data_IF_506616941516
#
_entry.id   IF_506616941516
#
_cell.length_a   1.000
_cell.length_b   1.000
_cell.length_c   1.000
_cell.angle_alpha   90.00
_cell.angle_beta   90.00
_cell.angle_gamma   90.00
#
_symmetry.space_group_name_H-M   'P 1'
#
loop_
_entity.id
_entity.type
_entity.pdbx_description
1 polymer ?
#
# COMPACT_ATOMS: atom_id res chain seq x y z
N UNK A 1 16.82 -12.98 -25.85
CA UNK A 1 17.66 -13.32 -25.32
C UNK A 1 18.13 -11.88 -24.67
N UNK A 2 19.20 -12.18 -23.94
CA UNK A 2 19.35 -10.89 -23.01
C UNK A 2 20.89 -10.98 -22.58
N UNK A 3 21.25 -9.59 -22.47
CA UNK A 3 22.74 -9.39 -22.07
C UNK A 3 23.77 -9.85 -20.92
N UNK A 4 23.18 -10.24 -20.34
CA UNK A 4 24.06 -11.70 -19.84
C UNK A 4 24.62 -12.34 -20.51
N UNK A 5 23.65 -13.32 -21.28
CA UNK A 5 24.05 -14.10 -22.15
C UNK A 5 25.35 -14.06 -23.22
N UNK A 6 25.14 -13.12 -24.03
CA UNK A 6 26.06 -12.22 -24.62
C UNK A 6 27.55 -12.20 -23.62
N UNK A 7 27.45 -12.38 -22.77
CA UNK A 7 28.74 -11.95 -21.41
C UNK A 7 29.60 -13.49 -21.75
N UNK A 8 29.04 -14.45 -21.69
CA UNK A 8 29.29 -15.48 -21.70
C UNK A 8 28.92 -16.68 -22.76
N UNK A 9 28.54 -16.40 -24.15
CA UNK A 9 28.36 -16.59 -24.74
C UNK A 9 29.53 -17.15 -25.57
N UNK A 10 30.92 -17.11 -25.41
CA UNK A 10 31.68 -17.59 -25.82
C UNK A 10 32.74 -18.29 -24.99
N UNK A 11 32.20 -18.69 -23.52
CA UNK A 11 32.66 -20.16 -22.75
C UNK A 11 31.38 -21.19 -23.09
N UNK A 12 32.37 -21.93 -23.09
CA UNK A 12 31.52 -23.32 -23.44
C UNK A 12 31.12 -23.63 -22.01
N UNK A 13 29.55 -24.84 -22.06
CA UNK A 13 28.91 -25.09 -21.24
C UNK A 13 29.80 -26.19 -20.28
N UNK A 14 31.09 -25.90 -19.08
CA UNK A 14 31.55 -26.88 -18.72
C UNK A 14 31.67 -26.07 -16.73
N UNK A 15 32.23 -27.56 -16.16
CA UNK A 15 32.34 -27.03 -14.42
C UNK A 15 33.31 -26.27 -14.63
N UNK A 16 34.22 -26.07 -15.54
CA UNK A 16 35.71 -25.26 -14.88
C UNK A 16 35.32 -24.03 -15.48
N UNK A 17 34.19 -23.74 -16.71
CA UNK A 17 33.91 -22.46 -16.90
C UNK A 17 33.38 -21.70 -16.17
N UNK A 18 32.39 -22.58 -15.47
CA UNK A 18 31.08 -22.06 -14.45
C UNK A 18 31.76 -20.96 -13.77
N UNK A 19 32.82 -20.82 -12.88
CA UNK A 19 33.52 -20.41 -11.96
C UNK A 19 33.85 -18.60 -13.00
N UNK A 20 34.40 -19.38 -14.46
CA UNK A 20 34.93 -18.14 -14.71
C UNK A 20 33.46 -16.92 -15.41
N UNK A 21 32.22 -17.83 -15.52
CA UNK A 21 31.33 -17.08 -16.18
C UNK A 21 31.01 -16.43 -15.08
N UNK A 22 30.72 -17.08 -13.72
CA UNK A 22 30.25 -16.11 -12.99
C UNK A 22 30.78 -14.65 -11.97
N UNK A 23 32.37 -14.78 -12.53
CA UNK A 23 33.41 -13.35 -12.36
C UNK A 23 33.19 -12.92 -13.05
N UNK A 24 32.78 -13.12 -14.51
CA UNK A 24 32.81 -12.21 -15.82
C UNK A 24 31.43 -11.80 -14.94
N UNK A 25 30.39 -12.29 -15.04
CA UNK A 25 29.08 -11.53 -14.61
C UNK A 25 29.53 -10.48 -13.33
N UNK A 26 29.96 -11.39 -12.48
CA UNK A 26 30.16 -10.41 -11.08
C UNK A 26 30.78 -9.08 -11.78
N UNK A 27 31.36 -8.94 -12.31
CA UNK A 27 32.59 -7.94 -12.73
C UNK A 27 32.16 -6.62 -13.60
N UNK A 28 30.94 -7.76 -14.17
CA UNK A 28 29.87 -6.94 -15.29
C UNK A 28 28.86 -6.01 -14.45
N UNK A 29 28.12 -6.75 -13.85
CA UNK A 29 27.14 -6.66 -13.13
C UNK A 29 27.13 -6.24 -11.56
N UNK A 30 27.98 -6.99 -10.90
CA UNK A 30 28.10 -6.69 -9.43
C UNK A 30 28.71 -5.05 -9.25
N UNK A 31 27.75 -3.99 -9.44
CA UNK A 31 28.20 -2.70 -9.22
C UNK A 31 27.86 -2.88 -7.82
N UNK A 32 28.14 -2.78 -6.48
CA UNK A 32 27.90 -2.61 -5.51
C UNK A 32 27.94 -1.30 -4.94
N UNK A 33 28.19 -0.06 -5.13
CA UNK A 33 28.42 1.31 -5.25
C UNK A 33 26.71 1.55 -6.02
N UNK A 34 26.72 1.17 -6.85
CA UNK A 34 25.47 1.48 -7.56
C UNK A 34 23.70 0.62 -6.62
N UNK A 35 24.37 -0.41 -6.64
CA UNK A 35 23.30 -0.87 -5.69
C UNK A 35 23.07 -0.90 -4.05
N UNK A 36 24.15 -0.70 -3.41
CA UNK A 36 23.72 0.60 -2.18
C UNK A 36 23.23 1.92 -2.32
N UNK A 37 22.88 2.79 -3.29
CA UNK A 37 22.91 3.73 -3.98
C UNK A 37 21.65 3.64 -4.32
N UNK A 38 21.12 2.66 -5.10
CA UNK A 38 19.57 2.42 -5.20
C UNK A 38 18.94 2.01 -3.82
N UNK A 39 19.17 0.94 -3.10
CA UNK A 39 18.47 0.69 -1.66
C UNK A 39 18.26 1.75 -1.14
N UNK A 40 19.76 2.76 -0.87
CA UNK A 40 19.44 4.12 -0.18
C UNK A 40 18.52 4.68 -0.19
N UNK A 41 18.93 5.01 -1.77
CA UNK A 41 17.78 6.19 -2.41
C UNK A 41 15.92 5.65 -2.47
N UNK A 42 16.28 4.50 -2.19
CA UNK A 42 14.49 3.56 -2.32
C UNK A 42 13.67 4.11 -0.50
N UNK A 43 14.78 3.92 0.40
CA UNK A 43 14.56 4.29 1.60
C UNK A 43 14.24 5.64 1.48
N UNK A 44 15.23 6.32 1.17
CA UNK A 44 14.89 7.69 1.56
C UNK A 44 13.86 8.75 0.73
N UNK A 45 13.60 7.87 -0.60
CA UNK A 45 12.64 9.32 -1.59
C UNK A 45 11.49 8.35 -2.33
N UNK A 46 11.64 7.12 -2.18
CA UNK A 46 10.68 6.25 -2.66
C UNK A 46 9.49 5.35 -2.15
N UNK A 47 10.10 5.37 -0.83
CA UNK A 47 8.61 4.91 0.01
C UNK A 47 7.62 5.33 -0.28
N UNK A 48 6.38 4.31 -0.42
CA UNK A 48 4.94 4.62 -0.52
C UNK A 48 4.50 5.74 -0.03
N UNK A 49 3.25 6.95 -0.04
CA UNK A 49 2.83 6.90 0.59
C UNK A 49 1.29 6.61 1.37
N UNK A 50 1.59 6.59 2.43
CA UNK A 50 -0.25 5.94 3.23
C UNK A 50 -0.54 6.87 3.57
N UNK A 51 -1.83 7.88 2.97
CA UNK A 51 -2.50 8.70 2.89
C UNK A 51 -3.90 8.56 3.52
N UNK A 52 -4.44 7.05 3.03
CA UNK A 52 -5.84 6.32 3.85
C UNK A 52 -4.52 5.19 4.40
N UNK A 53 -4.99 4.54 5.53
CA UNK A 53 -4.65 3.65 6.39
C UNK A 53 -5.50 1.90 5.83
N UNK A 54 -4.87 2.10 4.31
CA UNK A 54 -5.43 0.91 3.73
C UNK A 54 -4.36 -0.22 4.19
N UNK A 55 -4.75 -1.27 4.23
CA UNK A 55 -3.79 -2.84 4.38
C UNK A 55 -3.01 -2.41 3.54
N UNK A 56 -3.47 -2.57 1.71
CA UNK A 56 -2.40 -2.83 0.99
C UNK A 56 -1.38 -1.72 1.01
N UNK A 57 -1.30 -0.52 1.12
CA UNK A 57 -0.22 0.40 0.86
C UNK A 57 0.85 0.32 1.80
N UNK A 58 0.28 0.27 3.47
CA UNK A 58 0.71 -0.36 4.72
C UNK A 58 1.48 -1.45 4.52
N UNK A 59 1.13 -2.59 3.90
CA UNK A 59 2.04 -3.88 3.85
C UNK A 59 3.12 -3.79 2.70
N UNK A 60 2.99 -2.76 1.46
CA UNK A 60 3.91 -2.37 0.43
C UNK A 60 4.68 -1.56 1.07
N UNK A 61 4.42 -0.88 2.47
CA UNK A 61 5.49 -0.06 2.79
C UNK A 61 6.33 -1.20 3.52
N UNK A 62 6.13 -1.89 4.52
CA UNK A 62 6.46 -2.51 5.48
C UNK A 62 7.62 -3.04 4.36
N UNK A 63 7.02 -4.46 3.97
CA UNK A 63 7.70 -5.35 2.59
C UNK A 63 8.81 -4.59 1.65
N UNK A 64 8.71 -3.51 1.77
CA UNK A 64 9.92 -2.32 0.73
C UNK A 64 11.06 -1.56 1.86
N UNK A 65 10.71 -0.97 3.12
CA UNK A 65 11.46 -1.24 4.14
C UNK A 65 12.27 -2.35 4.31
N UNK A 66 11.40 -3.47 4.89
CA UNK A 66 12.32 -4.96 5.24
C UNK A 66 13.35 -4.66 4.40
N UNK A 67 12.91 -5.08 2.51
CA UNK A 67 13.78 -5.35 1.61
C UNK A 67 15.02 -4.85 1.42
N UNK A 68 14.74 -3.61 1.50
CA UNK A 68 15.86 -2.81 1.08
C UNK A 68 16.96 -3.02 2.61
N UNK A 69 16.23 -2.81 3.82
CA UNK A 69 17.78 -3.42 4.94
C UNK A 69 18.21 -4.88 4.71
N UNK A 70 17.75 -5.56 4.53
CA UNK A 70 17.89 -6.97 4.05
C UNK A 70 19.11 -6.83 2.62
N UNK A 71 18.63 -6.13 2.03
CA UNK A 71 19.90 -6.09 0.57
C UNK A 71 20.78 -5.47 1.11
N UNK A 72 20.51 -4.19 2.01
CA UNK A 72 21.76 -3.30 2.59
C UNK A 72 22.92 -4.43 3.39
N UNK A 73 21.98 -4.80 4.52
CA UNK A 73 22.85 -6.09 5.39
C UNK A 73 23.31 -6.84 4.66
N UNK A 74 23.03 -7.49 3.49
CA UNK A 74 23.88 -8.31 2.46
C UNK A 74 24.74 -7.84 1.87
N UNK A 75 24.70 -6.56 1.57
CA UNK A 75 26.01 -5.86 1.03
C UNK A 75 27.06 -5.18 2.21
N UNK A 76 26.82 -6.12 3.40
CA UNK A 76 28.01 -5.84 4.10
C UNK A 76 27.68 -4.72 5.08
N UNK A 77 26.50 -3.39 4.62
CA UNK A 77 26.42 -2.23 5.50
C UNK A 77 25.99 -2.59 6.92
N UNK A 78 26.26 -1.43 8.16
CA UNK A 78 25.93 -1.74 9.49
C UNK A 78 25.04 -0.69 9.71
N UNK A 79 23.70 -1.75 8.90
CA UNK A 79 22.78 -1.19 9.36
C UNK A 79 21.52 -1.12 10.61
N UNK A 80 22.10 -1.92 11.62
CA UNK A 80 21.83 -1.91 12.61
C UNK A 80 21.98 -0.28 13.81
N UNK A 81 22.42 0.48 12.96
CA UNK A 81 21.99 1.46 13.89
C UNK A 81 21.78 2.69 13.23
N UNK A 82 20.88 2.51 11.83
CA UNK A 82 19.89 3.71 11.14
C UNK A 82 18.82 3.95 11.73
N UNK A 83 18.34 2.91 12.89
CA UNK A 83 16.79 3.47 13.69
C UNK A 83 16.45 4.94 13.99
N UNK A 84 17.13 5.45 14.24
CA UNK A 84 17.53 7.18 14.45
C UNK A 84 16.96 7.95 13.38
N UNK A 85 17.79 7.11 12.67
CA UNK A 85 17.08 7.59 10.37
C UNK A 85 16.23 7.31 10.45
N UNK A 86 15.86 6.40 10.19
CA UNK A 86 14.92 5.17 9.04
C UNK A 86 13.69 5.51 9.74
N UNK A 87 13.42 5.82 11.33
CA UNK A 87 11.88 5.81 11.82
C UNK A 87 11.59 7.14 11.50
N UNK A 88 12.09 8.61 11.29
CA UNK A 88 11.44 9.21 11.13
C UNK A 88 10.91 9.74 9.94
N UNK A 89 11.86 9.33 8.95
CA UNK A 89 11.75 8.90 7.19
C UNK A 89 10.73 7.74 6.91
N UNK A 90 10.17 6.74 7.73
CA UNK A 90 8.93 5.57 7.45
C UNK A 90 7.89 6.96 8.21
N UNK A 91 8.37 7.14 9.12
CA UNK A 91 6.71 8.16 9.83
C UNK A 91 6.39 8.91 9.08
N UNK A 92 7.34 9.90 8.00
CA UNK A 92 7.07 11.09 7.69
C UNK A 92 6.16 10.66 6.12
N UNK A 93 6.05 8.96 5.66
CA UNK A 93 5.03 8.60 4.62
C UNK A 93 3.52 7.68 5.25
N UNK A 94 3.81 7.86 6.41
CA UNK A 94 2.07 7.31 7.22
C UNK A 94 1.31 9.03 7.36
N UNK A 95 -0.06 8.35 7.46
CA UNK A 95 -0.50 9.69 8.05
C UNK A 95 -0.83 9.93 9.34
N UNK A 96 -1.42 11.19 9.70
CA UNK A 96 -1.32 12.10 11.08
C UNK A 96 -1.42 10.60 12.25
N UNK A 97 -2.86 10.03 11.96
CA UNK A 97 -3.74 9.08 12.80
C UNK A 97 -2.72 7.78 13.19
N UNK A 98 -1.84 7.38 12.04
CA UNK A 98 -0.69 5.98 12.64
C UNK A 98 0.60 6.97 13.21
N UNK A 99 0.86 8.22 12.79
CA UNK A 99 1.56 8.73 13.36
C UNK A 99 1.54 8.94 14.98
N UNK A 100 0.15 9.76 15.35
CA UNK A 100 0.14 9.99 16.80
C UNK A 100 -0.17 8.65 17.55
N UNK A 101 -0.92 7.40 17.07
CA UNK A 101 -1.02 6.42 17.92
C UNK A 101 0.60 5.51 17.56
N UNK A 102 1.57 5.70 16.86
CA UNK A 102 3.07 5.25 17.14
C UNK A 102 3.46 5.77 18.33
N UNK A 103 3.03 7.35 18.47
CA UNK A 103 3.83 8.29 19.73
C UNK A 103 3.34 8.00 20.63
N UNK A 104 2.18 7.53 20.83
CA UNK A 104 1.69 7.00 22.18
C UNK A 104 1.80 6.08 22.54
N UNK A 105 2.00 4.49 21.59
CA UNK A 105 2.07 4.06 21.67
C UNK A 105 3.65 3.46 23.06
N UNK A 106 4.62 4.19 22.15
CA UNK A 106 5.89 4.61 22.67
C UNK A 106 6.41 5.57 23.75
N UNK A 107 5.64 6.50 24.24
CA UNK A 107 5.45 7.22 24.99
C UNK A 107 4.78 6.39 26.07
N UNK A 108 4.57 5.37 26.06
CA UNK A 108 3.40 4.74 27.36
C UNK A 108 4.58 3.46 27.66
N UNK A 109 5.50 3.19 26.65
CA UNK A 109 6.61 2.14 26.42
C UNK A 109 8.02 2.29 27.14
N UNK A 110 8.56 3.76 26.48
CA UNK A 110 9.81 3.93 26.59
C UNK A 110 10.16 5.61 27.68
N UNK A 111 10.62 5.27 28.66
CA UNK A 111 11.33 6.19 29.06
C UNK A 111 12.06 7.41 28.36
N UNK A 112 12.09 8.93 28.48
CA UNK A 112 12.65 9.74 27.49
C UNK A 112 13.85 9.73 27.05
N UNK A 113 14.71 8.73 27.72
CA UNK A 113 15.81 8.60 27.15
C UNK A 113 15.93 7.54 26.07
N UNK A 114 15.27 6.63 26.16
CA UNK A 114 15.23 5.40 25.32
C UNK A 114 14.80 6.02 23.79
N UNK A 115 15.80 5.09 22.43
CA UNK A 115 15.57 5.49 21.25
C UNK A 115 14.75 3.99 20.89
N UNK A 116 13.12 4.19 20.04
CA UNK A 116 12.46 3.36 19.66
C UNK A 116 13.56 2.72 18.39
N UNK A 117 13.29 1.42 17.87
CA UNK A 117 13.72 0.72 17.49
C UNK A 117 13.13 0.11 16.15
N UNK A 118 13.58 0.15 14.52
CA UNK A 118 13.08 0.09 13.57
C UNK A 118 12.20 -1.91 14.02
N UNK A 119 12.37 -2.48 14.50
CA UNK A 119 11.85 -3.43 15.05
C UNK A 119 10.29 -3.51 15.20
N UNK A 120 10.21 -2.51 16.48
CA UNK A 120 9.24 -1.71 17.16
C UNK A 120 7.92 -1.43 16.05
N UNK A 121 8.85 -0.49 15.22
CA UNK A 121 7.76 0.38 14.56
C UNK A 121 7.62 -0.93 13.54
N UNK A 122 8.32 -1.91 12.76
CA UNK A 122 7.93 -2.26 11.60
C UNK A 122 6.66 -3.71 12.31
N UNK A 123 6.66 -4.01 13.56
CA UNK A 123 5.82 -4.85 14.43
C UNK A 123 4.49 -4.35 14.42
N UNK A 124 4.26 -2.82 15.17
CA UNK A 124 3.73 -1.96 15.40
C UNK A 124 2.84 -1.78 13.79
N UNK A 125 3.32 -1.53 12.82
CA UNK A 125 2.98 -1.29 11.61
C UNK A 125 1.86 -3.04 10.92
N UNK A 126 2.90 -3.57 11.04
CA UNK A 126 2.30 -5.02 10.96
C UNK A 126 1.26 -4.98 11.67
N UNK A 127 1.08 -5.16 12.59
CA UNK A 127 -0.32 -5.34 13.89
C UNK A 127 -1.40 -4.31 13.07
N UNK A 128 -0.97 -3.01 12.69
CA UNK A 128 -1.97 -2.31 12.03
C UNK A 128 -2.67 -2.86 11.27
N UNK A 129 -1.84 -3.36 10.22
CA UNK A 129 -2.17 -3.87 8.88
C UNK A 129 -3.48 -4.99 8.99
N UNK A 130 -2.57 -6.11 10.01
CA UNK A 130 -3.37 -6.80 10.35
C UNK A 130 -4.71 -6.48 10.62
N UNK A 131 -5.15 -5.73 11.82
CA UNK A 131 -6.25 -5.34 11.92
C UNK A 131 -6.93 -4.69 11.09
N UNK A 132 -6.61 -3.75 10.03
CA UNK A 132 -6.98 -3.22 9.25
C UNK A 132 -7.79 -4.06 8.23
N UNK A 133 -7.02 -5.51 7.79
CA UNK A 133 -7.42 -6.61 6.97
C UNK A 133 -8.85 -7.46 7.36
N UNK A 134 -8.71 -7.40 8.86
CA UNK A 134 -9.59 -8.11 9.63
C UNK A 134 -11.02 -7.25 9.30
N UNK A 135 -11.22 -5.87 9.44
CA UNK A 135 -12.07 -5.05 9.85
C UNK A 135 -12.73 -5.17 8.03
N UNK A 136 -11.38 -5.01 7.09
CA UNK A 136 -11.97 -4.96 5.76
C UNK A 136 -12.77 -6.09 5.03
N UNK A 137 -12.21 -7.78 5.77
CA UNK A 137 -13.19 -8.71 5.59
C UNK A 137 -14.64 -8.94 5.69
N UNK A 138 -14.43 -8.09 6.98
CA UNK A 138 -15.96 -8.33 7.80
C UNK A 138 -16.76 -7.13 6.93
N UNK A 139 -16.54 -6.46 6.67
CA UNK A 139 -17.54 -5.24 5.83
C UNK A 139 -17.51 -6.37 4.22
N UNK A 140 -16.46 -6.28 3.52
CA UNK A 140 -16.89 -7.60 2.42
C UNK A 140 -18.35 -8.36 2.50
N UNK A 141 -17.69 -9.24 3.82
CA UNK A 141 -18.81 -10.13 4.16
C UNK A 141 -20.24 -9.75 4.25
N UNK A 142 -20.42 -8.88 5.30
CA UNK A 142 -21.79 -7.87 5.37
C UNK A 142 -22.39 -7.34 3.74
N UNK A 143 -21.46 -7.08 2.83
CA UNK A 143 -21.93 -6.44 1.56
C UNK A 143 -22.62 -8.00 0.93
N UNK A 144 -21.62 -8.55 0.65
CA UNK A 144 -22.15 -9.88 0.23
C UNK A 144 -23.32 -10.40 0.22
N UNK A 145 -23.37 -10.65 2.32
CA UNK A 145 -24.89 -11.16 2.29
C UNK A 145 -25.85 -10.57 2.00
N UNK A 146 -25.46 -9.05 1.84
CA UNK A 146 -27.12 -8.39 1.69
C UNK A 146 -27.06 -8.42 -0.28
N UNK A 147 -26.73 -8.71 -0.97
CA UNK A 147 -26.81 -9.00 -2.50
C UNK A 147 -27.52 -10.29 -2.74
N UNK A 148 -27.19 -11.18 -1.81
CA UNK A 148 -27.76 -12.54 -2.03
C UNK A 148 -29.23 -12.38 -1.54
N UNK A 149 -29.96 -11.52 -0.79
CA UNK A 149 -31.32 -11.65 -0.11
C UNK A 149 -32.12 -11.02 -1.27
N UNK A 150 -31.82 -10.11 -2.23
CA UNK A 150 -32.46 -9.94 -3.24
C UNK A 150 -33.16 -10.40 -4.51
N UNK A 151 -32.79 -11.70 -4.67
CA UNK A 151 -33.31 -12.77 -6.09
C UNK A 151 -34.61 -13.71 -5.72
N UNK A 152 -35.16 -13.53 -5.11
CA UNK A 152 -36.34 -14.71 -4.57
C UNK A 152 -37.77 -13.24 -3.95
N UNK A 153 -38.34 -13.02 -4.79
CA UNK A 153 -40.02 -12.57 -4.30
C UNK A 153 -40.31 -13.02 -6.04
N UNK A 154 -41.66 -13.69 -5.92
CA UNK A 154 -42.48 -13.54 -6.95
C UNK A 154 -43.08 -12.45 -7.14
N UNK A 155 -43.41 -11.59 -8.40
CA UNK A 155 -44.12 -10.84 -8.68
C UNK A 155 -45.82 -11.31 -8.12
N UNK A 156 -45.92 -9.93 -7.49
CA UNK A 156 -47.48 -9.77 -7.10
C UNK A 156 -47.45 -7.91 -6.72
N UNK A 157 -48.30 -7.85 -7.06
CA UNK A 157 -48.65 -5.96 -6.68
C UNK A 157 -49.06 -5.54 -5.82
N UNK A 158 -48.66 -4.59 -4.71
CA UNK A 158 -49.37 -3.65 -4.48
C UNK A 158 -48.57 -2.99 -3.28
N UNK A 159 -48.55 -1.41 -3.71
CA UNK A 159 -48.23 -0.42 -2.98
C UNK A 159 -46.98 0.16 -2.17
N UNK A 160 -46.71 1.09 -2.90
CA UNK A 160 -45.39 1.83 -2.43
C UNK A 160 -45.12 2.80 -1.03
N UNK A 161 -45.32 2.35 0.28
CA UNK A 161 -44.59 2.85 1.48
C UNK A 161 -42.77 2.60 1.55
N UNK A 162 -41.79 3.46 0.83
CA UNK A 162 -40.92 3.49 1.16
C UNK A 162 -40.28 4.29 2.58
N UNK A 163 -40.04 3.64 3.26
CA UNK A 163 -39.11 4.34 4.78
C UNK A 163 -37.96 4.45 4.27
N UNK A 164 -37.28 5.67 4.03
CA UNK A 164 -36.11 6.61 3.60
C UNK A 164 -35.65 6.49 5.45
N UNK A 165 -34.16 5.92 5.26
CA UNK A 165 -32.97 6.09 6.29
C UNK A 165 -32.73 7.88 6.17
N UNK A 166 -32.96 8.84 7.18
CA UNK A 166 -32.46 9.85 7.25
C UNK A 166 -31.06 10.20 6.91
N UNK A 167 -30.23 10.43 6.60
CA UNK A 167 -29.20 10.97 6.09
C UNK A 167 -29.35 12.68 6.31
N UNK A 168 -28.64 12.98 7.50
CA UNK A 168 -29.07 15.06 7.09
C UNK A 168 -27.74 15.10 6.04
N UNK A 169 -27.67 14.88 4.97
CA UNK A 169 -27.38 16.36 3.82
C UNK A 169 -28.01 17.09 3.71
N UNK A 170 -27.74 18.51 3.15
CA UNK A 170 -28.37 19.49 2.90
C UNK A 170 -28.77 19.28 1.68
N UNK A 171 -30.14 18.71 1.50
CA UNK A 171 -30.92 19.05 0.01
C UNK A 171 -30.96 20.28 -0.91
N UNK A 172 -30.73 21.01 -1.89
CA UNK A 172 -30.64 21.12 -2.61
C UNK A 172 -31.40 20.20 -3.44
N UNK A 173 -33.14 21.00 -4.24
CA UNK A 173 -33.47 19.97 -4.65
C UNK A 173 -32.80 19.52 -5.96
N UNK A 174 -32.48 18.18 -6.32
CA UNK A 174 -31.61 17.76 -7.72
C UNK A 174 -32.98 18.13 -8.90
N UNK A 175 -32.92 19.27 -9.33
CA UNK A 175 -33.48 20.01 -10.64
C UNK A 175 -32.68 19.60 -11.42
N UNK A 176 -32.55 18.94 -13.24
CA UNK A 176 -32.35 19.33 -13.64
C UNK A 176 -31.83 20.51 -14.52
N UNK A 177 -30.30 20.34 -14.25
CA UNK A 177 -29.71 22.04 -14.63
C UNK A 177 -30.20 22.60 -16.19
N UNK A 178 -30.24 21.74 -17.25
CA UNK A 178 -30.87 21.77 -18.08
C UNK A 178 -31.95 22.21 -18.36
N UNK A 179 -33.62 21.73 -17.73
CA UNK A 179 -34.94 22.02 -17.68
C UNK A 179 -35.67 22.75 -16.64
N UNK A 180 -34.99 22.44 -15.76
CA UNK A 180 -35.57 22.23 -14.19
C UNK A 180 -36.01 21.49 -13.62
N UNK A 181 -36.66 20.39 -14.74
CA UNK A 181 -37.29 19.41 -14.19
C UNK A 181 -37.05 18.39 -13.04
N UNK A 182 -37.47 17.48 -12.46
CA UNK A 182 -36.69 16.82 -11.25
C UNK A 182 -36.24 15.33 -11.69
N UNK A 183 -35.32 16.05 -12.19
CA UNK A 183 -34.32 14.55 -13.07
C UNK A 183 -32.98 15.09 -12.95
N UNK A 184 -31.70 14.27 -12.73
CA UNK A 184 -30.51 14.37 -13.52
C UNK A 184 -30.45 14.69 -14.91
N UNK A 185 -29.69 15.25 -14.94
CA UNK A 185 -29.03 15.86 -16.42
C UNK A 185 -29.29 14.71 -17.70
N UNK A 186 -29.03 13.44 -16.92
CA UNK A 186 -28.32 12.45 -18.17
C UNK A 186 -29.73 11.90 -18.29
N UNK A 187 -30.81 11.84 -17.91
CA UNK A 187 -31.84 11.59 -18.16
C UNK A 187 -32.38 12.77 -18.47
N UNK A 188 -32.80 14.14 -18.97
CA UNK A 188 -33.28 14.70 -19.39
C UNK A 188 -34.03 14.74 -21.07
N UNK A 189 -34.62 14.25 -21.38
CA UNK A 189 -35.28 13.91 -22.85
C UNK A 189 -35.60 15.36 -23.60
N UNK A 190 -35.15 16.53 -23.44
CA UNK A 190 -34.96 17.62 -23.88
C UNK A 190 -33.14 17.68 -24.31
N UNK A 191 -32.34 17.61 -23.26
CA UNK A 191 -31.00 17.33 -23.30
C UNK A 191 -30.53 16.10 -24.21
N UNK A 192 -31.07 14.86 -24.37
CA UNK A 192 -30.97 13.57 -25.24
C UNK A 192 -30.72 14.25 -26.54
N UNK A 193 -32.00 15.18 -26.55
CA UNK A 193 -33.00 14.89 -28.55
C UNK A 193 -31.33 16.21 -28.88
N UNK A 194 -30.74 16.75 -28.05
CA UNK A 194 -29.39 17.92 -28.74
C UNK A 194 -28.54 17.26 -29.82
#
# INVERSE_FOLDING_TARGET
KGDALRVIESLEVTAQNYESALETLRKRYENRRAMVNHHVKTLLFKLPEVTRASHITLRKLIDMVRHNIDALEKLKLPVEHWDALLIPIILKNLESRLKSEWEDRIGDKLDDKQLPTLSELTTFLTKKCIKLEAVHSDETERTYSKSQRETNTPRSSQYNQTKRLQVYSVIEKDSCVYCKGSHFISNCPEFIKL
#
